data_IF_155619811324
#
_entry.id   IF_155619811324
#
_cell.length_a   1.000
_cell.length_b   1.000
_cell.length_c   1.000
_cell.angle_alpha   90.00
_cell.angle_beta   90.00
_cell.angle_gamma   90.00
#
_symmetry.space_group_name_H-M   'P 1'
#
loop_
_entity.id
_entity.type
_entity.pdbx_description
1 polymer ?
#
# COMPACT_ATOMS: atom_id res chain seq x y z
N UNK A 1 27.38 13.60 -22.64
CA UNK A 1 26.93 12.35 -22.26
C UNK A 1 26.12 12.08 -20.74
N UNK A 2 25.01 12.46 -21.01
CA UNK A 2 23.91 11.87 -20.21
C UNK A 2 23.85 10.49 -19.78
N UNK A 3 24.75 10.52 -18.34
CA UNK A 3 24.51 9.17 -17.84
C UNK A 3 22.58 8.77 -17.21
N UNK A 4 21.64 8.64 -18.22
CA UNK A 4 20.53 7.88 -17.68
C UNK A 4 21.04 6.63 -17.04
N UNK A 5 21.08 6.61 -15.74
CA UNK A 5 20.85 5.64 -14.33
C UNK A 5 19.35 5.36 -14.81
N UNK A 6 19.48 3.86 -15.57
CA UNK A 6 18.24 3.31 -15.09
C UNK A 6 18.37 1.85 -14.22
N UNK A 7 17.50 3.13 -13.19
CA UNK A 7 17.39 2.40 -11.69
C UNK A 7 16.34 1.59 -12.11
N UNK A 8 16.63 0.33 -12.68
CA UNK A 8 16.02 -0.69 -12.90
C UNK A 8 14.48 -1.38 -11.57
N UNK A 9 13.89 -1.74 -12.38
CA UNK A 9 12.53 -2.01 -11.31
C UNK A 9 13.04 -3.09 -9.90
N UNK A 10 13.98 -4.01 -9.94
CA UNK A 10 14.32 -4.30 -8.82
C UNK A 10 14.84 -3.26 -7.60
N UNK A 11 15.17 -2.22 -7.85
CA UNK A 11 15.85 -0.98 -6.85
C UNK A 11 14.61 -0.73 -6.65
N UNK A 12 13.30 -0.34 -7.25
CA UNK A 12 12.64 0.77 -6.86
C UNK A 12 11.34 -0.39 -6.09
N UNK A 13 11.34 -1.47 -5.85
CA UNK A 13 11.00 -2.51 -5.20
C UNK A 13 11.38 -2.75 -3.85
N UNK A 14 12.97 -3.01 -4.28
CA UNK A 14 13.49 -2.62 -2.70
C UNK A 14 13.33 -1.69 -1.65
N UNK A 15 13.00 -0.55 -2.60
CA UNK A 15 12.95 1.29 -1.71
C UNK A 15 11.64 0.88 -1.55
N UNK A 16 10.78 0.31 -1.73
CA UNK A 16 9.23 0.06 -1.69
C UNK A 16 9.34 -0.66 -0.10
N UNK A 17 9.65 -1.93 -0.18
CA UNK A 17 9.42 -2.92 0.86
C UNK A 17 10.41 -2.31 2.00
N UNK A 18 11.61 -1.66 1.66
CA UNK A 18 12.32 -0.62 2.99
C UNK A 18 11.01 0.10 3.57
N UNK A 19 10.52 1.32 3.33
CA UNK A 19 9.77 2.14 3.51
C UNK A 19 8.29 1.03 4.38
N UNK A 20 7.84 -0.26 3.82
CA UNK A 20 6.80 -0.62 4.14
C UNK A 20 7.45 -1.16 5.54
N UNK A 21 8.16 -1.74 5.72
CA UNK A 21 8.76 -2.41 7.01
C UNK A 21 9.22 -0.90 7.91
N UNK A 22 9.06 -0.23 7.42
CA UNK A 22 9.74 1.03 8.64
C UNK A 22 8.25 1.94 8.90
N UNK A 23 7.75 1.76 9.76
CA UNK A 23 6.47 2.29 10.88
C UNK A 23 5.99 3.38 10.42
N UNK A 24 6.84 4.40 10.49
CA UNK A 24 6.52 5.96 9.90
C UNK A 24 6.69 6.12 8.77
N UNK A 25 7.61 5.72 7.90
CA UNK A 25 7.59 5.89 6.33
C UNK A 25 6.21 5.14 6.22
N UNK A 26 5.63 4.13 6.33
CA UNK A 26 4.81 3.30 5.76
C UNK A 26 3.43 4.44 5.79
N UNK A 27 3.30 4.84 7.33
CA UNK A 27 2.41 5.87 7.84
C UNK A 27 2.47 6.97 6.25
N UNK A 28 3.72 7.45 6.31
CA UNK A 28 3.48 8.44 5.63
C UNK A 28 3.00 8.14 3.83
N UNK A 29 3.49 7.26 3.16
CA UNK A 29 2.99 6.31 2.19
C UNK A 29 1.45 6.30 1.96
N UNK A 30 1.07 5.69 3.20
CA UNK A 30 -0.26 5.09 3.08
C UNK A 30 -1.27 6.89 3.24
N UNK A 31 -0.44 7.96 3.66
CA UNK A 31 -1.59 9.41 3.48
C UNK A 31 -1.19 9.87 2.09
N UNK A 32 -0.42 9.05 1.53
CA UNK A 32 0.17 9.66 -0.11
C UNK A 32 -0.81 8.89 -0.97
N UNK A 33 -1.20 7.79 -0.57
CA UNK A 33 -2.11 7.05 -1.33
C UNK A 33 -3.40 7.77 -0.89
N UNK A 34 -3.73 8.08 -0.23
CA UNK A 34 -5.31 8.22 0.02
C UNK A 34 -5.84 10.37 -0.28
N UNK A 35 -4.41 10.57 -0.13
CA UNK A 35 -4.39 12.09 -0.37
C UNK A 35 -3.21 12.38 -2.01
N UNK A 36 -3.98 12.24 -3.05
CA UNK A 36 -2.98 12.76 -4.30
C UNK A 36 -1.91 13.31 -3.91
N UNK A 37 -2.05 14.53 -3.35
CA UNK A 37 -0.85 15.42 -2.68
C UNK A 37 -0.99 16.39 -1.79
N UNK A 38 -0.04 16.72 -1.03
CA UNK A 38 -0.39 17.19 0.51
C UNK A 38 1.25 17.79 0.79
N UNK A 39 1.21 18.81 1.49
CA UNK A 39 2.35 19.61 2.49
C UNK A 39 2.60 19.02 3.61
N UNK A 40 4.18 19.23 3.99
CA UNK A 40 4.42 18.63 4.58
C UNK A 40 3.98 19.43 6.81
N UNK A 41 3.17 20.24 6.30
CA UNK A 41 2.30 21.04 7.37
C UNK A 41 1.55 20.46 8.20
N UNK A 42 0.85 19.94 6.87
CA UNK A 42 -0.55 18.99 6.97
C UNK A 42 -0.04 17.67 7.86
N UNK A 43 0.83 16.93 6.73
CA UNK A 43 1.07 15.93 7.54
C UNK A 43 1.75 15.78 8.90
N UNK A 44 2.70 17.18 9.32
CA UNK A 44 2.52 17.57 10.86
C UNK A 44 1.63 17.10 11.59
N UNK A 45 0.40 17.96 11.31
CA UNK A 45 -0.91 18.25 11.91
C UNK A 45 -1.58 16.59 12.04
N UNK A 46 -1.47 15.77 11.02
CA UNK A 46 -2.33 14.58 10.83
C UNK A 46 -1.39 13.74 11.91
N UNK A 47 -0.08 13.88 11.49
CA UNK A 47 0.64 12.70 12.44
C UNK A 47 1.72 13.85 13.54
N UNK A 48 0.71 14.03 14.78
CA UNK A 48 1.60 15.19 15.74
C UNK A 48 2.66 13.86 16.85
N UNK A 49 1.93 12.43 16.51
CA UNK A 49 3.30 11.61 17.22
C UNK A 49 4.42 11.61 16.11
N UNK A 50 4.68 12.42 15.37
CA UNK A 50 6.11 11.92 14.48
C UNK A 50 6.57 13.49 14.47
N UNK A 51 8.06 13.41 15.17
CA UNK A 51 8.74 15.18 15.59
C UNK A 51 8.97 15.86 14.16
N UNK A 52 8.61 16.73 13.98
CA UNK A 52 8.74 17.90 12.50
C UNK A 52 10.18 17.14 11.92
N UNK A 53 11.03 17.44 12.48
CA UNK A 53 12.64 16.71 11.99
C UNK A 53 12.40 15.68 11.10
N UNK A 54 12.40 14.80 12.07
CA UNK A 54 11.79 13.51 11.27
C UNK A 54 11.14 13.06 10.54
N UNK A 55 9.67 13.99 10.07
CA UNK A 55 9.18 14.11 9.19
C UNK A 55 9.93 14.53 7.89
N UNK A 56 10.59 15.85 8.15
CA UNK A 56 10.93 16.60 6.96
C UNK A 56 12.24 15.55 6.51
N UNK A 57 12.84 14.90 7.66
CA UNK A 57 14.43 13.67 7.14
C UNK A 57 13.78 12.61 6.37
N UNK A 58 12.17 11.90 6.61
CA UNK A 58 11.75 11.30 5.74
C UNK A 58 11.08 11.34 4.67
N UNK A 59 10.85 12.87 4.38
CA UNK A 59 10.51 12.93 3.08
C UNK A 59 11.57 13.46 1.88
N UNK A 60 12.24 14.35 2.81
CA UNK A 60 13.68 14.45 1.93
C UNK A 60 14.06 12.59 1.24
N UNK A 61 14.16 12.19 2.34
CA UNK A 61 14.41 10.44 1.55
C UNK A 61 13.79 10.00 0.50
N UNK A 62 12.95 9.90 1.00
CA UNK A 62 11.45 9.60 -0.12
C UNK A 62 11.54 10.31 -1.56
N UNK A 63 11.75 11.37 -1.15
CA UNK A 63 11.48 12.32 -2.47
C UNK A 63 13.31 11.77 -3.27
N UNK A 64 14.46 11.95 -2.34
CA UNK A 64 15.75 11.34 -2.93
C UNK A 64 15.43 9.65 -3.51
N UNK A 65 14.94 9.12 -2.87
CA UNK A 65 14.60 7.85 -3.20
C UNK A 65 14.01 7.58 -4.22
N UNK A 66 13.39 8.70 -5.02
CA UNK A 66 11.93 8.34 -6.24
C UNK A 66 10.74 8.40 -5.71
N UNK A 67 10.35 8.31 -4.73
CA UNK A 67 8.73 7.57 -4.44
C UNK A 67 8.03 8.49 -4.12
N UNK A 68 8.59 9.90 -3.97
CA UNK A 68 7.61 11.20 -3.64
C UNK A 68 8.24 12.00 -4.86
N UNK A 69 7.41 12.86 -5.38
CA UNK A 69 8.03 13.87 -6.37
C UNK A 69 7.56 15.23 -5.30
N UNK A 70 7.98 16.26 -5.80
CA UNK A 70 7.51 17.68 -5.41
C UNK A 70 6.53 18.46 -6.66
N UNK A 71 5.72 19.00 -6.48
CA UNK A 71 4.58 19.34 -7.52
C UNK A 71 4.70 20.85 -7.38
N UNK A 72 4.58 21.21 -6.07
CA UNK A 72 4.58 22.78 -6.11
C UNK A 72 5.41 23.11 -5.05
N UNK A 73 5.90 24.19 -4.95
CA UNK A 73 6.91 25.09 -4.32
C UNK A 73 6.28 26.91 -4.12
N UNK A 74 6.33 27.04 -2.82
CA UNK A 74 5.37 28.34 -2.39
C UNK A 74 5.53 28.80 -1.44
N UNK A 75 5.75 30.59 -1.58
CA UNK A 75 6.86 31.51 -0.03
C UNK A 75 5.59 31.44 0.72
N UNK A 76 5.55 30.94 2.21
CA UNK A 76 4.56 31.29 2.68
C UNK A 76 5.00 31.63 4.23
N UNK A 77 4.70 32.82 4.34
CA UNK A 77 5.34 33.29 5.76
C UNK A 77 6.82 32.80 5.59
N UNK A 78 7.24 33.57 4.41
CA UNK A 78 8.59 33.63 4.61
C UNK A 78 9.55 32.26 4.77
N UNK A 79 8.89 31.07 4.46
CA UNK A 79 9.53 29.84 4.68
C UNK A 79 9.17 29.30 3.13
N UNK A 80 9.69 28.39 2.49
CA UNK A 80 9.31 27.75 1.44
C UNK A 80 8.40 26.74 1.94
N UNK A 81 7.17 26.88 1.61
CA UNK A 81 6.38 25.40 1.87
C UNK A 81 6.34 24.21 0.32
N UNK A 82 6.48 23.17 0.42
CA UNK A 82 6.44 22.42 -0.53
C UNK A 82 5.38 21.24 -0.67
N UNK A 83 4.34 21.03 -1.45
CA UNK A 83 3.80 20.24 -1.69
C UNK A 83 3.89 19.14 -2.69
N UNK A 84 3.95 17.92 -1.68
CA UNK A 84 4.70 16.32 -2.65
C UNK A 84 3.09 15.98 -2.89
N UNK A 85 3.65 14.83 -3.78
CA UNK A 85 2.96 13.35 -4.10
C UNK A 85 3.67 11.99 -4.45
N UNK A 86 3.08 11.28 -5.00
CA UNK A 86 3.80 9.96 -5.05
C UNK A 86 4.30 10.55 -6.23
N UNK A 87 5.67 10.25 -6.49
CA UNK A 87 6.14 9.78 -8.02
C UNK A 87 5.81 8.44 -9.24
N UNK A 88 5.25 7.89 -8.08
CA UNK A 88 4.77 6.11 -8.86
C UNK A 88 3.66 6.28 -9.32
N UNK A 89 2.86 6.09 -10.50
CA UNK A 89 1.50 5.89 -10.93
C UNK A 89 1.29 4.72 -10.69
N UNK A 90 0.98 4.27 -10.04
CA UNK A 90 0.53 2.89 -9.53
C UNK A 90 -1.61 2.08 -10.34
N UNK A 91 -1.61 3.30 -11.06
CA UNK A 91 -2.73 2.50 -11.91
C UNK A 91 -2.40 2.28 -13.32
N UNK A 92 -1.27 3.07 -13.60
CA UNK A 92 -0.67 3.03 -15.06
C UNK A 92 0.03 1.22 -15.38
N UNK A 93 0.57 1.08 -14.15
CA UNK A 93 1.41 -0.34 -14.24
C UNK A 93 0.55 -1.52 -14.06
N UNK A 94 -0.35 -2.15 -13.49
CA UNK A 94 -1.47 -2.68 -13.32
C UNK A 94 -2.21 -3.17 -15.10
N UNK A 95 -2.14 -2.02 -15.86
CA UNK A 95 -2.24 -2.96 -17.69
C UNK A 95 -0.74 -3.62 -18.28
N UNK A 96 0.58 -2.90 -17.65
CA UNK A 96 1.98 -3.30 -18.19
C UNK A 96 1.95 -4.56 -17.57
N UNK A 97 1.03 -5.38 -16.51
CA UNK A 97 1.45 -6.68 -15.64
C UNK A 97 0.86 -7.45 -16.89
N UNK A 98 -0.41 -7.56 -17.41
CA UNK A 98 -1.15 -8.15 -18.50
C UNK A 98 -0.53 -8.11 -19.41
N UNK A 99 -0.18 -7.27 -20.21
CA UNK A 99 0.34 -7.00 -21.20
C UNK A 99 1.56 -7.15 -21.67
N UNK A 100 2.55 -6.78 -20.89
CA UNK A 100 3.85 -7.31 -20.44
C UNK A 100 4.21 -8.59 -19.84
N UNK A 101 3.81 -8.93 -19.10
CA UNK A 101 4.22 -10.26 -18.26
C UNK A 101 5.34 -9.57 -17.12
N UNK A 102 4.99 -8.11 -16.74
CA UNK A 102 6.49 -7.92 -16.33
C UNK A 102 6.16 -8.32 -14.74
N UNK A 103 7.63 -8.84 -14.33
CA UNK A 103 7.80 -9.53 -13.04
C UNK A 103 7.55 -7.88 -11.89
N UNK A 104 8.06 -6.57 -12.19
CA UNK A 104 8.71 -5.56 -11.93
C UNK A 104 6.68 -4.99 -11.53
N UNK A 105 6.18 -4.82 -12.56
CA UNK A 105 4.63 -4.67 -12.60
C UNK A 105 3.34 -5.36 -11.70
N UNK A 106 3.85 -6.84 -11.82
CA UNK A 106 3.18 -7.74 -10.59
C UNK A 106 3.74 -7.61 -9.12
N UNK A 107 5.14 -7.03 -9.04
CA UNK A 107 5.38 -6.79 -7.67
C UNK A 107 5.19 -5.63 -7.34
N UNK A 108 4.94 -4.45 -8.28
CA UNK A 108 4.19 -3.21 -7.37
C UNK A 108 2.46 -3.34 -7.08
N UNK A 109 1.83 -4.21 -7.84
CA UNK A 109 0.25 -4.80 -7.82
C UNK A 109 0.40 -5.31 -6.68
N UNK A 110 1.39 -6.12 -6.57
CA UNK A 110 1.33 -7.29 -4.80
C UNK A 110 1.32 -5.85 -3.69
N UNK A 111 2.32 -5.10 -3.56
CA UNK A 111 2.74 -3.96 -2.55
C UNK A 111 1.62 -3.26 -2.64
N UNK A 112 0.87 -2.44 -3.37
CA UNK A 112 -0.45 -2.06 -3.88
C UNK A 112 -1.53 -2.72 -2.76
N UNK A 113 -1.70 -4.02 -3.31
CA UNK A 113 -2.89 -4.86 -2.42
C UNK A 113 -2.55 -4.88 -1.02
N UNK A 114 -1.44 -5.13 -0.70
CA UNK A 114 -0.77 -5.46 1.24
C UNK A 114 -1.02 -3.85 1.73
N UNK A 115 -0.57 -2.45 0.87
CA UNK A 115 -0.41 -1.61 1.79
C UNK A 115 -2.34 -1.46 1.60
N UNK A 116 -3.21 -1.21 0.60
CA UNK A 116 -5.31 -1.22 0.98
C UNK A 116 -5.30 -1.88 2.29
N UNK A 117 -5.05 -3.02 2.46
CA UNK A 117 -4.96 -4.15 3.81
C UNK A 117 -4.44 -2.79 4.91
N UNK A 118 -3.12 -2.81 5.10
CA UNK A 118 -2.63 -2.13 5.88
C UNK A 118 -2.80 -0.52 6.32
N UNK A 119 -3.98 0.29 5.50
CA UNK A 119 -4.32 0.95 5.61
C UNK A 119 -5.25 1.05 6.51
N UNK A 120 -6.18 -0.46 6.24
CA UNK A 120 -7.61 -0.58 6.91
C UNK A 120 -7.10 -1.00 8.50
N UNK A 121 -5.95 -1.59 8.89
CA UNK A 121 -5.83 -2.29 9.74
C UNK A 121 -5.32 -0.79 10.54
N UNK A 122 -4.35 -0.10 10.44
CA UNK A 122 -3.80 1.76 11.01
C UNK A 122 -5.49 2.44 10.79
N UNK A 123 -5.99 2.16 10.03
CA UNK A 123 -7.10 3.00 10.51
C UNK A 123 -8.39 2.39 11.61
N UNK A 124 -7.86 1.28 11.56
CA UNK A 124 -8.67 0.35 13.04
C UNK A 124 -8.20 0.28 14.46
N UNK A 125 -6.61 1.08 13.99
CA UNK A 125 -5.85 1.13 15.35
C UNK A 125 -5.39 2.15 15.68
N UNK A 126 -6.57 2.90 15.06
CA UNK A 126 -6.18 4.92 15.64
C UNK A 126 -7.14 4.92 16.56
N UNK A 127 -8.44 3.95 16.34
CA UNK A 127 -10.01 3.65 17.53
C UNK A 127 -9.04 3.70 18.83
N UNK A 128 -10.14 4.90 19.69
CA UNK A 128 -10.22 4.87 21.41
C UNK A 128 -10.35 3.49 21.69
N UNK A 129 -11.12 2.78 21.46
CA UNK A 129 -11.86 1.39 22.10
C UNK A 129 -11.85 0.68 21.07
N UNK A 130 -10.68 -0.22 20.91
CA UNK A 130 -10.31 -1.48 19.84
C UNK A 130 -10.88 -2.42 20.76
N UNK A 131 -11.25 -3.32 20.51
CA UNK A 131 -11.70 -4.86 20.79
C UNK A 131 -11.18 -5.78 19.66
N UNK A 132 -9.94 -6.46 19.32
CA UNK A 132 -9.68 -6.96 18.41
C UNK A 132 -9.91 -8.67 18.36
N UNK A 133 -10.18 -9.28 19.62
CA UNK A 133 -11.03 -10.33 19.38
C UNK A 133 -12.46 -10.61 19.28
N UNK A 134 -13.37 -9.56 20.08
CA UNK A 134 -14.76 -9.34 19.35
C UNK A 134 -14.54 -8.44 17.76
N UNK A 135 -13.78 -8.20 17.59
CA UNK A 135 -13.78 -7.13 16.49
C UNK A 135 -13.77 -8.44 14.64
N UNK A 136 -13.43 -9.51 15.00
CA UNK A 136 -13.01 -10.73 14.33
C UNK A 136 -12.56 -10.34 13.01
N UNK A 137 -11.52 -9.18 13.42
CA UNK A 137 -10.01 -9.36 12.17
C UNK A 137 -9.08 -10.08 12.43
N UNK A 138 -8.39 -10.41 11.45
CA UNK A 138 -6.99 -11.02 11.40
C UNK A 138 -6.35 -11.82 10.10
N UNK A 139 -5.57 -12.25 10.13
CA UNK A 139 -4.59 -12.63 8.81
C UNK A 139 -4.45 -14.10 9.44
N UNK A 140 -3.85 -14.86 7.81
CA UNK A 140 -4.04 -15.99 8.40
C UNK A 140 -2.76 -16.94 6.94
N UNK A 141 -1.60 -17.53 7.59
CA UNK A 141 -1.31 -17.78 6.41
C UNK A 141 -0.92 -19.63 6.67
N UNK A 142 -1.45 -20.24 5.42
CA UNK A 142 -1.60 -21.72 5.63
C UNK A 142 -0.55 -22.34 4.37
N UNK A 143 0.19 -22.85 4.58
CA UNK A 143 1.45 -23.55 3.56
C UNK A 143 0.21 -25.07 3.01
N UNK A 144 -0.05 -25.02 1.65
CA UNK A 144 -0.50 -26.40 1.44
C UNK A 144 0.61 -27.26 0.02
N UNK A 145 0.01 -27.87 -0.22
CA UNK A 145 1.04 -28.70 -1.45
C UNK A 145 -0.27 -29.31 -2.43
N UNK A 146 -0.67 -28.84 -3.15
CA UNK A 146 -1.50 -28.48 -4.30
C UNK A 146 -0.71 -29.06 -5.77
N UNK A 147 -2.05 -29.70 -6.23
CA UNK A 147 -1.60 -29.78 -7.67
C UNK A 147 -1.95 -28.55 -8.24
N UNK A 148 -2.35 -28.36 -9.79
CA UNK A 148 -3.09 -27.23 -10.34
C UNK A 148 -4.94 -27.78 -10.66
N UNK A 149 -4.84 -28.47 -10.55
CA UNK A 149 -6.38 -29.45 -10.26
C UNK A 149 -7.01 -29.12 -9.15
N UNK A 150 -6.24 -29.20 -8.02
CA UNK A 150 -6.69 -28.74 -6.80
C UNK A 150 -6.74 -27.51 -6.57
N UNK A 151 -5.43 -26.65 -6.93
CA UNK A 151 -5.73 -25.45 -6.66
C UNK A 151 -6.91 -24.49 -7.52
N UNK A 152 -7.49 -25.24 -8.78
CA UNK A 152 -8.44 -24.80 -9.60
C UNK A 152 -9.77 -25.29 -8.73
N UNK A 153 -9.79 -25.70 -8.02
CA UNK A 153 -10.99 -26.55 -7.45
C UNK A 153 -11.30 -25.58 -6.21
N UNK A 154 -9.98 -25.15 -5.46
CA UNK A 154 -9.84 -24.42 -4.26
C UNK A 154 -10.52 -23.18 -4.95
N UNK A 155 -9.92 -22.46 -5.41
CA UNK A 155 -10.73 -21.08 -6.74
C UNK A 155 -12.01 -20.97 -6.60
N UNK A 156 -12.74 -22.16 -7.28
CA UNK A 156 -13.94 -22.48 -7.38
C UNK A 156 -14.87 -22.31 -6.32
N UNK A 157 -14.44 -22.61 -5.32
CA UNK A 157 -15.14 -22.70 -4.04
C UNK A 157 -14.67 -21.47 -3.21
N UNK A 158 -13.90 -21.04 -3.77
CA UNK A 158 -13.66 -19.63 -2.91
C UNK A 158 -14.90 -18.58 -3.60
N UNK A 159 -14.65 -18.66 -4.55
CA UNK A 159 -15.57 -18.01 -5.74
C UNK A 159 -16.91 -18.07 -4.99
N UNK A 160 -17.33 -19.18 -5.30
CA UNK A 160 -18.79 -19.49 -4.71
C UNK A 160 -19.24 -19.20 -3.44
N UNK A 161 -18.30 -19.19 -2.55
CA UNK A 161 -18.62 -18.42 -0.82
C UNK A 161 -18.65 -17.03 -1.04
N UNK A 162 -17.64 -16.75 -1.85
CA UNK A 162 -18.07 -15.18 -2.24
C UNK A 162 -18.89 -14.45 -2.18
N UNK A 163 -19.23 -15.14 -3.68
CA UNK A 163 -20.81 -14.80 -4.25
C UNK A 163 -22.15 -14.83 -3.63
N UNK A 164 -21.70 -15.98 -2.89
CA UNK A 164 -23.69 -16.14 -1.81
C UNK A 164 -23.49 -14.87 -0.86
N UNK A 165 -22.44 -13.75 -0.69
CA UNK A 165 -21.99 -12.63 0.04
C UNK A 165 -22.70 -10.85 -0.48
N UNK A 166 -22.43 -11.28 -1.92
CA UNK A 166 -21.88 -9.91 -2.85
C UNK A 166 -22.96 -9.34 -3.05
N UNK A 167 -23.92 -9.47 -3.11
CA UNK A 167 -25.11 -8.83 -3.20
C UNK A 167 -26.03 -8.20 -1.88
N UNK A 168 -25.25 -8.43 -0.81
CA UNK A 168 -25.65 -7.74 0.28
C UNK A 168 -25.67 -6.69 0.80
N UNK A 169 -26.95 -6.00 1.01
CA UNK A 169 -27.33 -4.78 1.40
C UNK A 169 -26.79 -5.06 2.79
N UNK A 170 -25.82 -3.38 2.64
CA UNK A 170 -25.97 -2.62 4.34
C UNK A 170 -26.75 -3.07 5.19
N UNK A 171 -27.28 -3.57 6.57
CA UNK A 171 -27.84 -3.18 7.77
C UNK A 171 -27.43 -2.73 8.93
N UNK A 172 -28.11 -2.92 9.84
CA UNK A 172 -27.63 -2.89 11.06
C UNK A 172 -26.55 -3.85 11.63
N UNK A 173 -26.44 -5.13 11.29
CA UNK A 173 -26.11 -6.32 11.51
C UNK A 173 -24.85 -6.40 10.85
N UNK A 174 -24.86 -5.96 9.48
CA UNK A 174 -23.81 -6.35 8.51
C UNK A 174 -23.13 -4.94 8.36
N UNK A 175 -21.80 -5.19 8.76
CA UNK A 175 -20.24 -4.40 8.38
C UNK A 175 -19.75 -4.33 7.35
N UNK A 176 -18.91 -3.88 6.56
CA UNK A 176 -18.44 -3.68 5.08
C UNK A 176 -17.35 -4.44 5.67
N UNK A 177 -16.75 -5.57 5.33
CA UNK A 177 -15.61 -6.34 5.65
C UNK A 177 -14.65 -6.48 4.02
N UNK A 178 -13.44 -6.22 4.15
CA UNK A 178 -12.24 -6.20 2.98
C UNK A 178 -11.86 -7.90 3.28
N UNK A 179 -12.16 -8.90 2.87
CA UNK A 179 -11.74 -10.08 2.72
C UNK A 179 -10.53 -10.16 1.38
N UNK A 180 -9.09 -10.66 1.49
CA UNK A 180 -8.92 -10.73 1.05
C UNK A 180 -7.88 -12.08 0.69
N UNK A 181 -7.64 -12.46 -0.67
CA UNK A 181 -6.79 -13.68 -0.79
C UNK A 181 -5.44 -13.53 -1.44
N UNK A 182 -4.52 -14.07 -0.77
CA UNK A 182 -3.03 -14.25 -1.61
C UNK A 182 -2.40 -15.87 -2.02
N UNK A 183 -2.96 -16.02 -3.09
CA UNK A 183 -1.52 -17.21 -3.70
C UNK A 183 -0.45 -16.61 -4.00
N UNK A 184 0.67 -17.42 -2.97
CA UNK A 184 2.31 -16.95 -3.70
C UNK A 184 2.78 -18.02 -4.73
N UNK A 185 3.19 -17.51 -5.39
CA UNK A 185 3.77 -18.21 -6.45
C UNK A 185 4.26 -19.50 -5.85
N UNK A 186 4.77 -20.41 -6.84
CA UNK A 186 4.78 -21.83 -6.43
C UNK A 186 6.68 -21.40 -5.95
N UNK A 187 7.02 -21.84 -4.87
CA UNK A 187 8.72 -22.46 -4.21
C UNK A 187 9.41 -23.32 -5.53
N UNK A 188 10.12 -22.49 -5.90
CA UNK A 188 11.00 -23.38 -7.26
C UNK A 188 12.13 -24.32 -5.70
N UNK A 189 12.08 -25.54 -5.92
CA UNK A 189 12.54 -25.93 -5.36
C UNK A 189 14.33 -26.38 -5.84
#
# INVERSE_FOLDING_TARGET
LSYRLDLGGTTMNKIIMEIVKHPVKCKLLLEFLKCEQTTAKHLSETFSDIPPATLYRYLKKMTADGVLKIVNQMQVRGAMEKTYALAIDLKKEMNDILDNNSGEAYMQAFIQYMLGFAEQFQEYCKKENINIANDKSGFSLVPLYLSDEELDTFMKSYSQITEKYRDNAPTKDRKLRSIGLIIAPPTMK
#
